data_IF_995269927905
#
_entry.id   IF_995269927905
#
_cell.length_a   1.000
_cell.length_b   1.000
_cell.length_c   1.000
_cell.angle_alpha   90.00
_cell.angle_beta   90.00
_cell.angle_gamma   90.00
#
_symmetry.space_group_name_H-M   'P 1'
#
loop_
_entity.id
_entity.type
_entity.pdbx_description
1 polymer ?
#
# COMPACT_ATOMS: atom_id res chain seq x y z
N UNK A 1 7.65 18.21 13.07
CA UNK A 1 6.46 17.66 12.42
C UNK A 1 6.45 17.57 11.05
N UNK A 2 5.86 16.37 9.97
CA UNK A 2 5.62 15.92 8.84
C UNK A 2 4.51 16.85 8.26
N UNK A 3 4.80 17.76 7.48
CA UNK A 3 3.47 18.31 6.47
C UNK A 3 2.32 17.66 5.93
N UNK A 4 1.06 17.72 7.15
CA UNK A 4 0.20 17.43 6.80
C UNK A 4 -0.73 17.72 5.74
N UNK A 5 -0.11 18.25 4.62
CA UNK A 5 -0.85 19.24 3.46
C UNK A 5 -0.75 17.96 2.27
N UNK A 6 -2.36 18.05 2.34
CA UNK A 6 -3.11 16.94 1.06
C UNK A 6 -2.51 17.30 -0.21
N UNK A 7 -1.63 16.65 -1.30
CA UNK A 7 -1.47 16.41 -2.24
C UNK A 7 -2.08 15.89 -3.35
N UNK A 8 -2.38 16.39 -4.65
CA UNK A 8 -2.72 15.74 -5.67
C UNK A 8 -1.60 15.23 -6.27
N UNK A 9 -1.63 14.17 -6.33
CA UNK A 9 -0.69 13.53 -8.07
C UNK A 9 -1.22 13.47 -9.31
N UNK A 10 -0.84 13.70 -10.72
CA UNK A 10 -2.00 13.49 -11.61
C UNK A 10 -0.78 12.46 -12.27
N UNK A 11 -1.59 11.62 -13.14
CA UNK A 11 -0.64 9.57 -13.14
C UNK A 11 -1.37 9.24 -14.54
N UNK A 12 -1.29 8.54 -15.54
CA UNK A 12 -2.12 7.53 -16.08
C UNK A 12 -2.87 6.62 -15.02
N UNK A 13 -4.55 6.15 -15.61
CA UNK A 13 -4.94 4.69 -14.53
C UNK A 13 -3.83 3.77 -14.94
N UNK A 14 -3.07 3.65 -15.74
CA UNK A 14 -2.47 2.37 -16.34
C UNK A 14 -1.53 2.39 -14.70
N UNK A 15 -0.60 3.80 -14.60
CA UNK A 15 0.48 3.88 -13.21
C UNK A 15 0.11 3.81 -12.39
N UNK A 16 -1.18 4.44 -11.81
CA UNK A 16 -2.09 4.06 -10.67
C UNK A 16 -2.44 2.77 -10.47
N UNK A 17 -3.09 1.45 -11.46
CA UNK A 17 -2.77 0.36 -11.03
C UNK A 17 -1.58 -0.34 -10.41
N UNK A 18 0.05 0.19 -11.15
CA UNK A 18 1.23 -0.46 -11.29
C UNK A 18 1.15 0.48 -9.80
N UNK A 19 1.68 1.10 -9.23
CA UNK A 19 1.45 1.89 -7.98
C UNK A 19 0.65 0.93 -7.02
N UNK A 20 -0.60 0.89 -7.38
CA UNK A 20 -1.51 -0.26 -5.92
C UNK A 20 -1.01 -1.50 -6.05
N UNK A 21 -0.42 -2.01 -7.30
CA UNK A 21 -0.05 -3.26 -7.08
C UNK A 21 1.50 -3.64 -6.36
N UNK A 22 2.29 -2.40 -6.90
CA UNK A 22 3.61 -2.35 -6.13
C UNK A 22 3.40 -2.15 -4.32
N UNK A 23 2.26 -1.63 -3.73
CA UNK A 23 1.76 -1.33 -2.30
C UNK A 23 1.63 -2.78 -1.86
N UNK A 24 0.84 -3.76 -2.75
CA UNK A 24 0.24 -5.02 -2.23
C UNK A 24 1.89 -5.64 -2.09
N UNK A 25 2.71 -6.03 -3.29
CA UNK A 25 3.70 -6.63 -3.08
C UNK A 25 4.52 -6.42 -1.68
N UNK A 26 4.69 -4.85 -1.56
CA UNK A 26 5.44 -4.40 -0.14
C UNK A 26 4.90 -5.41 0.55
N UNK A 27 3.60 -5.02 0.90
CA UNK A 27 2.64 -5.76 2.09
C UNK A 27 2.48 -6.71 2.14
N UNK A 28 2.54 -7.86 1.13
CA UNK A 28 3.07 -9.35 1.29
C UNK A 28 4.39 -9.89 1.51
N UNK A 29 5.66 -8.81 0.98
CA UNK A 29 6.47 -8.79 1.60
C UNK A 29 6.94 -9.23 2.92
N UNK A 30 6.52 -7.95 3.31
CA UNK A 30 6.69 -7.87 4.98
C UNK A 30 6.07 -8.94 5.63
N UNK A 31 4.58 -9.05 5.25
CA UNK A 31 3.79 -10.45 5.79
C UNK A 31 4.36 -11.69 6.00
N UNK A 32 5.18 -11.91 4.42
CA UNK A 32 6.19 -13.14 4.10
C UNK A 32 7.27 -13.08 5.30
N UNK A 33 7.81 -12.02 5.28
CA UNK A 33 9.09 -11.74 6.45
C UNK A 33 8.80 -12.26 7.83
N UNK A 34 7.34 -11.81 8.31
CA UNK A 34 6.57 -11.92 9.47
C UNK A 34 6.53 -13.17 9.86
N UNK A 35 6.35 -13.82 9.09
CA UNK A 35 6.06 -15.22 9.01
C UNK A 35 6.61 -16.39 8.88
N UNK A 36 7.96 -15.92 8.13
CA UNK A 36 9.27 -16.70 7.85
C UNK A 36 9.82 -16.83 9.13
N UNK A 37 9.47 -18.87 9.40
CA UNK A 37 10.44 -19.08 10.67
C UNK A 37 12.29 -18.72 10.86
N UNK A 38 12.74 -18.68 10.13
CA UNK A 38 14.18 -18.17 9.82
C UNK A 38 14.11 -16.61 9.98
N UNK A 39 13.26 -15.58 9.82
CA UNK A 39 13.30 -14.46 10.47
C UNK A 39 14.10 -14.16 11.71
N UNK A 40 14.82 -13.59 11.69
CA UNK A 40 15.50 -13.05 12.91
C UNK A 40 14.68 -12.05 13.79
N UNK A 41 13.94 -12.42 15.13
CA UNK A 41 13.00 -11.38 15.80
C UNK A 41 13.00 -10.04 15.77
N UNK A 42 14.64 -9.13 15.26
CA UNK A 42 14.96 -7.87 15.36
C UNK A 42 14.25 -7.44 13.81
N UNK A 43 14.40 -8.40 13.08
CA UNK A 43 13.58 -8.34 11.62
C UNK A 43 12.19 -8.80 11.50
N UNK A 44 11.94 -9.25 12.36
CA UNK A 44 10.51 -9.37 12.45
C UNK A 44 9.47 -8.40 12.77
N UNK A 45 10.51 -8.01 14.17
CA UNK A 45 9.93 -6.43 14.78
C UNK A 45 10.26 -5.20 14.08
N UNK A 46 10.93 -5.12 13.10
CA UNK A 46 10.89 -3.93 11.84
C UNK A 46 10.02 -4.19 10.95
N UNK A 47 9.61 -5.61 10.83
CA UNK A 47 8.75 -5.85 9.41
C UNK A 47 7.72 -5.41 10.03
N UNK A 48 7.01 -6.11 11.37
CA UNK A 48 5.38 -5.74 12.39
C UNK A 48 5.13 -4.33 12.20
N UNK A 49 6.73 -3.47 12.63
CA UNK A 49 6.18 -1.94 12.87
C UNK A 49 6.03 -1.05 11.37
N UNK A 50 6.80 -1.80 10.61
CA UNK A 50 6.68 -1.34 8.78
C UNK A 50 5.19 -1.57 8.26
N UNK A 51 5.05 -3.03 8.54
CA UNK A 51 3.73 -3.35 7.86
C UNK A 51 2.36 -2.28 7.99
N UNK A 52 2.10 -2.10 9.24
CA UNK A 52 1.06 -1.32 9.86
C UNK A 52 1.28 0.59 8.73
N UNK A 53 2.54 0.40 8.42
CA UNK A 53 2.28 1.98 7.82
C UNK A 53 2.00 1.62 6.51
N UNK A 54 2.61 0.46 5.72
CA UNK A 54 2.46 0.41 4.59
C UNK A 54 0.93 -0.50 4.46
N UNK A 55 0.53 -0.61 4.87
CA UNK A 55 -1.32 -1.27 5.05
C UNK A 55 -2.17 0.05 4.79
N UNK A 56 -1.45 0.41 5.94
CA UNK A 56 -2.44 2.42 6.10
C UNK A 56 -2.49 3.08 4.76
N UNK A 57 -1.28 3.27 4.23
CA UNK A 57 -1.10 3.51 2.51
C UNK A 57 -1.65 2.89 1.43
N UNK A 58 -1.64 1.92 1.52
CA UNK A 58 -2.30 0.72 0.11
C UNK A 58 -3.92 1.26 0.69
N UNK A 59 -4.29 1.43 1.80
CA UNK A 59 -5.88 1.39 2.16
C UNK A 59 -6.50 2.71 1.41
N UNK A 60 -5.57 3.83 2.36
CA UNK A 60 -5.68 5.26 1.60
C UNK A 60 -5.72 5.33 0.03
N UNK A 61 -4.58 5.10 -0.67
CA UNK A 61 -4.61 5.04 -1.93
C UNK A 61 -5.43 4.33 -2.55
N UNK A 62 -5.68 3.03 -2.23
CA UNK A 62 -6.62 2.10 -2.89
C UNK A 62 -8.63 3.03 -2.78
N UNK A 63 -8.67 3.35 -1.69
CA UNK A 63 -10.13 4.11 -1.73
C UNK A 63 -10.26 5.50 -2.47
N UNK A 64 -8.89 5.98 -2.41
CA UNK A 64 -8.78 7.35 -3.30
C UNK A 64 -8.78 6.48 -5.09
N UNK A 65 -8.26 5.86 -5.43
CA UNK A 65 -8.44 5.02 -6.54
C UNK A 65 -10.19 5.31 -6.98
N UNK A 66 -10.57 3.89 -5.82
CA UNK A 66 -11.86 3.82 -6.29
C UNK A 66 -12.62 4.73 -5.97
N UNK A 67 -12.68 5.68 -5.64
CA UNK A 67 -13.38 6.86 -5.60
C UNK A 67 -12.83 7.88 -6.89
N UNK A 68 -12.05 7.86 -7.45
CA UNK A 68 -11.70 8.18 -8.85
C UNK A 68 -12.40 7.15 -9.98
N UNK A 69 -12.65 6.29 -9.92
CA UNK A 69 -12.90 5.30 -10.75
C UNK A 69 -14.32 5.45 -11.47
N UNK A 70 -14.76 5.74 -12.78
CA UNK A 70 -16.03 6.06 -13.00
C UNK A 70 -16.83 5.13 -13.27
N UNK A 71 -17.93 5.43 -12.63
CA UNK A 71 -19.34 4.50 -12.37
C UNK A 71 -19.25 2.93 -13.80
N UNK A 72 -19.22 3.18 -14.96
CA UNK A 72 -18.90 2.65 -15.82
C UNK A 72 -17.81 1.36 -15.66
N UNK A 73 -16.68 1.59 -14.24
CA UNK A 73 -16.10 0.73 -14.45
C UNK A 73 -15.47 0.11 -13.02
N UNK A 74 -16.58 0.98 -11.93
CA UNK A 74 -16.89 0.64 -10.71
C UNK A 74 -17.87 -1.14 -10.47
N UNK A 75 -16.98 -1.95 -10.92
CA UNK A 75 -16.85 -3.73 -10.82
C UNK A 75 -18.54 -3.71 -11.78
N UNK A 76 -18.17 -4.68 -12.70
CA UNK A 76 -19.59 -5.85 -12.66
C UNK A 76 -18.23 -7.20 -11.80
#
# INVERSE_FOLDING_TARGET
MLNQEMRTVTMSRSDMFRVRQALTCVVLDFRREIADPETTEDRRQIAKSSLAMWERIRSEFTAQLDAQDPEEFRRK
#
